data_IF_545261666752
#
_entry.id   IF_545261666752
#
_cell.length_a   1.000
_cell.length_b   1.000
_cell.length_c   1.000
_cell.angle_alpha   90.00
_cell.angle_beta   90.00
_cell.angle_gamma   90.00
#
_symmetry.space_group_name_H-M   'P 1'
#
loop_
_entity.id
_entity.type
_entity.pdbx_description
1 polymer ?
#
# COMPACT_ATOMS: atom_id res chain seq x y z
N UNK A 1 0.46 2.78 16.13
CA UNK A 1 -1.14 2.25 15.12
C UNK A 1 -2.01 3.26 15.10
N UNK A 2 -2.81 3.00 13.77
CA UNK A 2 -3.86 4.34 13.65
C UNK A 2 -5.35 3.19 13.50
N UNK A 3 -6.33 3.85 13.82
CA UNK A 3 -7.66 3.43 13.66
C UNK A 3 -9.01 4.08 13.46
N UNK A 4 -9.78 4.03 12.72
CA UNK A 4 -10.41 4.66 12.59
C UNK A 4 -11.90 3.78 12.42
N UNK A 5 -12.95 4.24 12.54
CA UNK A 5 -14.68 3.82 12.38
C UNK A 5 -15.14 4.94 12.16
N UNK A 6 -16.29 4.67 11.22
CA UNK A 6 -17.44 5.43 10.90
C UNK A 6 -18.44 4.62 10.06
N UNK A 7 -19.11 5.70 9.30
CA UNK A 7 -20.25 5.23 8.80
C UNK A 7 -19.82 5.87 7.04
N UNK A 8 -19.91 5.27 5.92
CA UNK A 8 -19.87 5.58 4.76
C UNK A 8 -21.04 6.36 3.80
N UNK A 9 -22.42 6.12 4.71
CA UNK A 9 -23.64 6.01 4.16
C UNK A 9 -24.45 6.62 5.28
N UNK A 10 -24.47 6.93 5.88
CA UNK A 10 -25.63 7.61 7.23
C UNK A 10 -26.96 7.96 6.54
N UNK A 11 -27.84 7.52 6.93
CA UNK A 11 -29.15 7.75 6.36
C UNK A 11 -29.68 7.69 4.86
N UNK A 12 -29.06 6.50 4.45
CA UNK A 12 -29.29 6.69 3.52
C UNK A 12 -30.32 5.46 3.08
N UNK A 13 -31.09 5.31 2.80
CA UNK A 13 -32.44 4.36 2.31
C UNK A 13 -31.73 3.41 1.06
N UNK A 14 -31.25 2.28 1.24
CA UNK A 14 -31.32 0.93 0.41
C UNK A 14 -32.08 -0.08 0.24
N UNK A 15 -31.96 -1.30 0.05
CA UNK A 15 -32.18 -2.39 0.13
C UNK A 15 -31.64 -3.55 0.85
N UNK A 16 -32.00 -4.07 1.30
CA UNK A 16 -31.37 -5.48 1.91
C UNK A 16 -31.67 -6.59 0.73
N UNK A 17 -30.98 -8.06 1.13
CA UNK A 17 -30.55 -9.09 0.45
C UNK A 17 -31.87 -9.36 0.15
N UNK A 18 -32.97 -9.00 0.46
CA UNK A 18 -34.31 -9.59 0.55
C UNK A 18 -35.12 -8.63 -0.67
N UNK A 19 -34.85 -7.37 -0.79
CA UNK A 19 -35.33 -6.34 -1.42
C UNK A 19 -35.94 -5.03 -0.68
N UNK A 20 -36.07 -6.17 0.45
CA UNK A 20 -36.66 -4.91 1.97
C UNK A 20 -36.19 -3.70 1.86
N UNK A 21 -36.97 -1.85 1.95
CA UNK A 21 -36.32 -1.09 2.14
C UNK A 21 -35.52 -1.01 3.64
N UNK A 22 -34.49 -0.47 3.92
CA UNK A 22 -33.41 -1.21 4.92
C UNK A 22 -32.76 0.41 5.06
N UNK A 23 -32.31 0.93 6.24
CA UNK A 23 -31.08 2.38 6.73
C UNK A 23 -29.95 1.60 6.64
N UNK A 24 -28.93 1.74 5.21
CA UNK A 24 -27.44 1.11 5.36
C UNK A 24 -26.93 2.31 6.25
N UNK A 25 -25.76 1.52 6.59
CA UNK A 25 -24.59 2.52 7.77
C UNK A 25 -23.39 2.51 6.41
N UNK A 26 -22.87 1.70 6.30
CA UNK A 26 -21.62 1.13 5.57
C UNK A 26 -20.60 1.16 6.73
N UNK A 27 -20.56 0.50 7.49
CA UNK A 27 -19.78 0.44 8.80
C UNK A 27 -18.12 0.41 8.30
N UNK A 28 -17.50 1.94 8.14
CA UNK A 28 -15.76 1.56 7.49
C UNK A 28 -14.85 1.33 8.83
N UNK A 29 -14.34 0.37 8.87
CA UNK A 29 -13.46 0.24 9.70
C UNK A 29 -12.40 0.16 9.15
N UNK A 30 -10.85 1.02 9.33
CA UNK A 30 -9.78 1.37 9.03
C UNK A 30 -8.69 1.33 10.12
N UNK A 31 -7.96 0.05 9.50
CA UNK A 31 -6.74 0.01 10.75
C UNK A 31 -5.09 0.21 10.06
N UNK A 32 -4.28 0.65 10.75
CA UNK A 32 -2.53 0.37 10.06
C UNK A 32 -2.03 0.48 11.42
N UNK A 33 -0.93 -0.07 11.06
CA UNK A 33 0.48 -0.67 12.13
C UNK A 33 1.58 -0.07 11.12
N UNK A 34 2.28 0.42 11.62
CA UNK A 34 3.89 0.87 11.15
C UNK A 34 4.37 0.65 12.18
N UNK A 35 5.89 0.35 11.88
CA UNK A 35 6.97 0.06 12.34
C UNK A 35 8.06 0.66 11.99
N UNK A 36 9.26 1.15 12.74
CA UNK A 36 10.79 1.35 12.14
C UNK A 36 11.72 0.92 13.45
N UNK A 37 12.65 0.52 12.36
CA UNK A 37 14.03 0.10 13.17
C UNK A 37 15.56 0.72 12.74
N UNK A 38 16.24 1.68 13.57
CA UNK A 38 17.07 2.27 13.08
C UNK A 38 18.35 2.01 14.01
N UNK A 39 19.16 1.15 14.39
CA UNK A 39 20.14 0.76 15.07
C UNK A 39 21.26 -0.17 14.37
N UNK A 40 22.09 -0.33 14.91
CA UNK A 40 23.42 -1.53 14.49
C UNK A 40 23.35 -1.35 13.48
N UNK A 41 23.31 -0.45 12.47
CA UNK A 41 23.77 -0.18 11.15
C UNK A 41 22.60 -0.76 10.44
N UNK A 42 21.50 -1.30 10.59
CA UNK A 42 20.46 -2.21 10.16
C UNK A 42 19.50 -1.04 10.37
N UNK A 43 18.04 -0.95 9.13
CA UNK A 43 17.01 -0.52 9.30
C UNK A 43 16.39 -1.37 8.80
N UNK A 44 14.94 -0.79 9.47
CA UNK A 44 13.94 -1.84 8.97
C UNK A 44 12.47 -0.91 9.20
N UNK A 45 11.74 -1.41 8.83
CA UNK A 45 10.48 -0.31 8.41
C UNK A 45 9.43 -1.78 7.92
N UNK A 46 8.24 -1.50 8.37
CA UNK A 46 6.93 -2.37 7.87
C UNK A 46 5.83 -1.34 8.84
N UNK A 47 4.83 -2.04 7.51
CA UNK A 47 3.49 -1.29 7.75
C UNK A 47 2.57 -2.93 7.10
N UNK A 48 1.29 -2.38 7.93
CA UNK A 48 0.24 -3.15 7.56
C UNK A 48 -0.78 -2.27 7.73
N UNK A 49 -2.09 -2.63 6.82
CA UNK A 49 -3.18 -1.77 6.60
C UNK A 49 -3.92 -2.85 5.80
N UNK A 50 -5.42 -2.50 7.18
CA UNK A 50 -6.68 -3.27 6.81
C UNK A 50 -7.75 -1.86 6.41
N UNK A 51 -8.33 -2.11 5.83
CA UNK A 51 -10.13 -1.91 5.28
C UNK A 51 -11.08 -2.58 5.65
N UNK A 52 -12.39 -2.62 6.06
CA UNK A 52 -13.62 -3.38 6.05
C UNK A 52 -14.84 -2.32 6.36
N UNK A 53 -15.09 -2.54 5.04
CA UNK A 53 -16.79 -1.91 4.77
C UNK A 53 -17.95 -2.67 5.13
N UNK A 54 -18.79 -2.60 5.78
CA UNK A 54 -19.92 -3.26 6.35
C UNK A 54 -21.12 -3.06 5.07
N UNK A 55 -21.74 -3.93 4.81
CA UNK A 55 -23.23 -3.70 4.04
C UNK A 55 -22.50 -3.29 2.35
N UNK A 56 -21.35 -3.92 2.22
CA UNK A 56 -20.52 -3.43 1.03
C UNK A 56 -21.65 -4.11 -0.31
N UNK A 57 -22.54 -5.12 -0.44
CA UNK A 57 -23.15 -5.44 -1.61
C UNK A 57 -24.56 -4.54 -1.46
N UNK A 58 -24.96 -4.43 -0.59
CA UNK A 58 -26.17 -3.04 -0.22
C UNK A 58 -25.38 -2.05 -0.66
N UNK A 59 -24.65 -1.77 -0.44
CA UNK A 59 -23.79 -0.42 -0.79
C UNK A 59 -23.57 -0.64 -2.42
N UNK A 60 -23.20 -1.33 -2.51
CA UNK A 60 -22.68 -1.46 -4.23
C UNK A 60 -24.27 -1.35 -5.07
N UNK A 61 -25.22 -2.00 -4.57
CA UNK A 61 -26.59 -1.92 -5.82
C UNK A 61 -27.73 -0.01 -4.86
N UNK A 62 -27.13 1.03 -4.49
CA UNK A 62 -27.40 2.17 -4.33
C UNK A 62 -27.39 3.12 -5.61
N UNK A 63 -28.36 3.38 -5.77
CA UNK A 63 -28.81 4.68 -6.93
C UNK A 63 -27.58 5.52 -6.70
N UNK A 64 -26.95 5.59 -8.67
CA UNK A 64 -26.39 6.82 -8.64
C UNK A 64 -25.14 6.19 -8.45
N UNK A 65 -24.80 5.29 -8.26
CA UNK A 65 -23.09 4.42 -8.60
C UNK A 65 -22.99 4.04 -9.75
N UNK A 66 -23.87 3.52 -10.72
CA UNK A 66 -23.78 3.54 -11.99
C UNK A 66 -23.48 4.75 -13.15
N UNK A 67 -23.03 5.16 -13.21
CA UNK A 67 -22.81 6.63 -14.03
C UNK A 67 -22.19 6.23 -15.37
N UNK A 68 -22.67 6.25 -16.39
CA UNK A 68 -22.52 6.04 -17.76
C UNK A 68 -21.13 6.87 -18.03
N UNK A 69 -20.96 8.23 -17.49
CA UNK A 69 -19.91 9.18 -17.14
C UNK A 69 -18.44 9.04 -16.86
N UNK A 70 -18.62 8.21 -15.90
CA UNK A 70 -17.55 8.04 -14.73
C UNK A 70 -16.39 6.87 -15.47
N UNK A 71 -15.59 7.70 -16.10
CA UNK A 71 -13.97 6.66 -16.46
C UNK A 71 -14.01 5.00 -15.80
N UNK A 72 -14.37 5.39 -14.47
CA UNK A 72 -14.10 3.95 -13.46
C UNK A 72 -15.24 2.98 -13.56
N UNK A 73 -15.02 2.06 -13.90
CA UNK A 73 -16.23 1.27 -13.45
C UNK A 73 -16.48 0.65 -12.11
N UNK A 74 -18.12 1.75 -11.57
CA UNK A 74 -18.28 1.57 -9.67
C UNK A 74 -18.82 0.34 -9.90
N UNK A 75 -19.44 -0.72 -10.67
CA UNK A 75 -20.62 -1.77 -10.51
C UNK A 75 -20.11 -2.90 -9.11
N UNK A 76 -18.44 -2.39 -8.83
CA UNK A 76 -18.23 -3.37 -7.63
C UNK A 76 -17.80 -2.56 -6.41
N UNK A 77 -17.95 -3.52 -5.45
CA UNK A 77 -17.71 -2.74 -4.15
C UNK A 77 -17.16 -3.70 -3.22
N UNK A 78 -15.44 -3.35 -3.28
CA UNK A 78 -15.46 -4.66 -1.73
C UNK A 78 -15.54 -4.61 -0.45
N UNK A 79 -15.51 -5.64 -0.32
CA UNK A 79 -16.23 -5.53 1.87
C UNK A 79 -14.76 -5.21 2.76
N UNK A 80 -13.67 -5.50 1.80
CA UNK A 80 -12.03 -5.35 2.38
C UNK A 80 -11.07 -4.79 1.55
N UNK A 81 -9.71 -4.14 2.06
CA UNK A 81 -8.86 -4.46 1.10
C UNK A 81 -7.91 -4.62 2.39
N UNK A 82 -6.60 -5.00 1.79
CA UNK A 82 -5.24 -5.62 3.10
C UNK A 82 -3.95 -4.84 2.09
N UNK A 83 -3.35 -4.11 2.71
CA UNK A 83 -1.61 -3.81 2.21
C UNK A 83 -0.54 -4.57 3.24
N UNK A 84 0.51 -4.96 3.16
CA UNK A 84 1.38 -5.39 4.28
C UNK A 84 2.62 -4.86 3.58
N UNK A 85 3.91 -4.53 3.60
CA UNK A 85 5.06 -4.40 3.67
C UNK A 85 6.33 -4.54 4.54
N UNK A 86 7.51 -4.85 4.30
CA UNK A 86 8.57 -5.12 4.85
C UNK A 86 9.96 -4.67 4.06
N UNK A 87 10.49 -3.97 4.45
CA UNK A 87 11.79 -2.88 3.85
C UNK A 87 12.96 -3.52 4.82
N UNK A 88 14.10 -4.31 4.42
CA UNK A 88 15.32 -4.41 5.97
C UNK A 88 16.68 -3.83 4.22
N UNK A 89 17.28 -2.75 5.20
CA UNK A 89 18.54 -2.54 4.45
C UNK A 89 19.89 -3.03 5.90
N UNK A 90 21.07 -3.30 5.06
CA UNK A 90 22.08 -2.61 5.76
C UNK A 90 23.12 -1.80 5.46
N UNK A 91 23.87 -1.10 6.07
CA UNK A 91 24.91 -0.26 5.91
C UNK A 91 26.44 -0.49 5.31
N UNK A 92 26.58 -1.07 4.18
CA UNK A 92 27.91 -1.86 3.97
C UNK A 92 29.17 -1.15 4.32
N UNK A 93 28.86 0.45 4.18
CA UNK A 93 29.96 1.40 4.54
C UNK A 93 30.67 0.86 5.85
N UNK A 94 29.48 0.69 6.75
CA UNK A 94 30.22 0.48 8.01
C UNK A 94 31.30 -0.87 8.16
N UNK A 95 31.27 -0.92 7.66
CA UNK A 95 32.60 -2.44 7.47
C UNK A 95 34.00 -1.79 6.95
N UNK A 96 33.69 -0.41 6.26
CA UNK A 96 34.79 0.68 6.01
C UNK A 96 35.59 1.21 6.69
N UNK A 97 36.67 1.72 7.05
CA UNK A 97 36.86 2.53 8.31
C UNK A 97 37.00 3.67 7.49
N UNK A 98 37.45 3.79 6.44
CA UNK A 98 37.88 5.62 5.86
C UNK A 98 36.14 5.89 5.17
N UNK A 99 35.63 5.20 4.96
CA UNK A 99 34.02 5.64 4.53
C UNK A 99 33.37 6.03 6.01
N UNK A 100 33.62 4.64 6.87
CA UNK A 100 32.44 5.24 7.84
C UNK A 100 33.67 6.64 8.74
N UNK A 101 34.32 7.15 8.70
CA UNK A 101 35.04 8.30 8.89
C UNK A 101 34.65 9.02 8.05
N UNK A 102 34.92 9.37 7.02
CA UNK A 102 33.65 10.80 6.54
C UNK A 102 32.09 10.66 6.49
N UNK A 103 31.99 9.72 7.23
CA UNK A 103 30.32 9.72 7.36
C UNK A 103 29.27 9.55 6.40
N UNK A 104 30.29 8.52 5.55
CA UNK A 104 29.57 8.12 4.44
C UNK A 104 28.73 6.97 4.35
N UNK A 105 27.25 6.79 3.94
CA UNK A 105 26.28 5.63 4.01
C UNK A 105 25.92 4.81 2.81
N UNK A 106 26.29 3.63 2.54
CA UNK A 106 25.55 2.76 1.49
C UNK A 106 24.80 1.93 2.38
N UNK A 107 23.32 2.15 1.97
CA UNK A 107 22.71 1.08 2.43
C UNK A 107 21.94 0.29 1.01
N UNK A 108 22.38 -0.93 1.00
CA UNK A 108 21.40 -2.17 0.22
C UNK A 108 20.43 -2.55 1.04
N UNK A 109 19.39 -2.54 0.67
CA UNK A 109 17.88 -2.79 0.95
C UNK A 109 17.25 -4.03 0.44
N UNK A 110 16.34 -4.94 0.98
CA UNK A 110 15.51 -5.47 0.06
C UNK A 110 14.07 -4.94 0.63
N UNK A 111 13.24 -5.25 -0.28
CA UNK A 111 11.34 -4.96 -0.13
C UNK A 111 10.77 -5.83 -0.21
N UNK A 112 9.79 -6.26 0.52
CA UNK A 112 8.65 -6.96 -0.47
C UNK A 112 7.57 -5.99 0.20
N UNK A 113 6.55 -6.02 -0.74
CA UNK A 113 5.20 -6.05 -0.44
C UNK A 113 4.01 -6.86 -0.84
N UNK A 114 2.89 -6.76 -0.27
CA UNK A 114 1.47 -7.76 -0.52
C UNK A 114 0.55 -7.06 -0.83
N UNK A 115 -0.42 -6.62 -1.66
CA UNK A 115 -1.64 -5.84 -1.19
C UNK A 115 -2.67 -6.07 -2.37
N UNK A 116 -3.88 -6.28 -1.38
CA UNK A 116 -5.13 -6.46 -2.24
C UNK A 116 -5.92 -5.58 -1.92
N UNK A 117 -6.18 -4.97 -3.32
CA UNK A 117 -7.47 -3.21 -3.27
C UNK A 117 -9.00 -3.67 -3.02
N UNK A 118 -8.84 -5.06 -3.17
CA UNK A 118 -10.20 -5.50 -3.35
C UNK A 118 -10.81 -6.93 -2.87
N UNK A 119 -10.95 -6.72 -1.76
CA UNK A 119 -11.76 -8.53 -1.53
C UNK A 119 -13.31 -8.40 -1.69
N UNK A 120 -13.54 -9.17 -2.41
CA UNK A 120 -15.24 -9.86 -2.83
C UNK A 120 -15.65 -9.69 -1.78
N UNK A 121 -17.65 -9.70 -2.01
CA UNK A 121 -18.45 -10.20 -1.04
C UNK A 121 -18.64 -11.74 -1.63
N UNK A 122 -19.28 -12.46 -0.88
CA UNK A 122 -19.47 -14.03 -1.40
C UNK A 122 -19.94 -13.55 -3.19
N UNK A 123 -21.39 -12.77 -3.22
CA UNK A 123 -22.02 -12.48 -4.81
C UNK A 123 -21.09 -11.82 -5.67
N UNK A 124 -19.93 -11.27 -5.30
CA UNK A 124 -19.22 -10.50 -6.31
C UNK A 124 -18.05 -11.82 -7.07
N UNK A 125 -17.92 -11.37 -8.14
CA UNK A 125 -16.45 -11.65 -9.13
C UNK A 125 -15.28 -11.23 -7.98
N UNK A 126 -14.10 -12.20 -8.52
CA UNK A 126 -12.94 -11.91 -8.08
C UNK A 126 -12.53 -11.37 -8.83
N UNK A 127 -11.48 -10.62 -9.12
CA UNK A 127 -10.56 -9.94 -9.95
C UNK A 127 -9.23 -9.74 -9.42
N UNK A 128 -8.10 -11.23 -9.96
CA UNK A 128 -7.05 -11.56 -10.07
C UNK A 128 -5.94 -10.35 -9.91
N UNK A 129 -6.41 -9.23 -11.04
CA UNK A 129 -5.19 -7.87 -10.86
C UNK A 129 -5.23 -7.22 -9.81
N UNK A 130 -6.53 -7.42 -8.80
CA UNK A 130 -6.09 -6.47 -7.57
C UNK A 130 -5.10 -7.13 -6.36
N UNK A 131 -5.09 -8.38 -6.54
CA UNK A 131 -4.24 -8.90 -5.83
C UNK A 131 -2.78 -8.62 -6.37
N UNK A 132 -1.80 -8.46 -5.95
CA UNK A 132 -0.53 -8.09 -6.16
C UNK A 132 0.79 -8.04 -5.11
N UNK A 133 1.57 -9.11 -5.92
CA UNK A 133 3.07 -8.53 -4.70
C UNK A 133 3.99 -8.02 -5.71
N UNK A 134 5.15 -7.16 -4.48
CA UNK A 134 5.85 -6.60 -5.15
C UNK A 134 6.79 -6.70 -4.65
N UNK A 135 8.22 -7.20 -5.01
CA UNK A 135 10.04 -7.47 -4.81
C UNK A 135 10.72 -6.18 -5.23
N UNK A 136 11.55 -5.65 -4.15
CA UNK A 136 12.46 -4.82 -4.85
C UNK A 136 13.80 -4.69 -3.90
N UNK A 137 14.81 -4.24 -4.50
CA UNK A 137 16.21 -4.49 -4.18
C UNK A 137 16.65 -3.28 -4.75
N UNK A 138 17.56 -2.99 -3.89
CA UNK A 138 18.40 -1.25 -4.26
C UNK A 138 19.56 -0.82 -3.46
N UNK A 139 19.83 0.41 -3.70
CA UNK A 139 21.10 0.57 -3.06
C UNK A 139 20.61 2.11 -2.85
N UNK A 140 21.02 3.07 -1.76
CA UNK A 140 20.80 4.24 -0.99
C UNK A 140 21.88 4.39 -0.60
N UNK A 141 22.85 4.87 -1.48
CA UNK A 141 24.20 6.37 -1.19
C UNK A 141 23.75 7.69 -0.41
N UNK A 142 24.44 8.11 0.75
CA UNK A 142 24.71 8.84 1.24
C UNK A 142 25.90 9.56 0.98
N UNK A 143 25.96 10.36 0.24
CA UNK A 143 27.73 10.97 0.16
C UNK A 143 27.83 11.73 1.36
N UNK A 144 26.99 12.59 1.73
CA UNK A 144 26.93 13.26 3.10
C UNK A 144 25.25 13.31 3.39
N UNK A 145 24.88 13.13 4.97
CA UNK A 145 24.10 12.94 5.36
C UNK A 145 23.05 13.95 5.00
N UNK A 146 22.65 15.05 4.15
CA UNK A 146 21.95 15.71 3.70
C UNK A 146 21.10 15.20 2.28
N UNK A 147 22.47 14.40 1.52
CA UNK A 147 21.89 14.05 -0.06
C UNK A 147 21.64 12.51 0.49
N UNK A 148 20.70 12.07 -0.56
CA UNK A 148 20.70 10.48 -0.80
C UNK A 148 20.81 10.43 -2.39
N UNK A 149 21.03 9.24 -2.83
CA UNK A 149 21.30 8.57 -4.47
C UNK A 149 20.84 7.58 -3.87
N UNK A 150 19.52 6.94 -4.58
CA UNK A 150 18.83 6.21 -4.53
C UNK A 150 18.77 5.03 -6.48
N UNK A 151 19.04 4.17 -5.99
CA UNK A 151 19.00 3.08 -7.44
C UNK A 151 18.13 2.13 -7.42
N UNK A 152 17.44 1.83 -7.89
CA UNK A 152 16.23 0.61 -7.44
C UNK A 152 15.74 -0.08 -8.59
N UNK A 153 15.57 -1.48 -8.23
CA UNK A 153 14.93 -2.45 -9.30
C UNK A 153 13.71 -3.41 -8.30
N UNK A 154 12.45 -3.52 -9.39
CA UNK A 154 11.52 -4.00 -8.54
C UNK A 154 10.96 -4.62 -9.66
N UNK A 155 10.39 -5.38 -8.94
CA UNK A 155 9.37 -6.77 -9.96
C UNK A 155 7.93 -6.74 -9.40
N UNK A 156 6.97 -6.64 -10.11
CA UNK A 156 5.40 -6.33 -9.43
C UNK A 156 5.14 -8.07 -10.17
N UNK A 157 4.73 -8.69 -9.59
CA UNK A 157 4.45 -10.21 -9.71
C UNK A 157 2.69 -10.20 -9.77
N UNK A 158 1.81 -10.67 -10.65
CA UNK A 158 0.75 -10.77 -11.00
C UNK A 158 0.44 -12.30 -11.57
N UNK A 159 -0.98 -12.51 -11.09
CA UNK A 159 -1.45 -13.75 -11.42
C UNK A 159 -1.14 -14.02 -12.92
N UNK A 160 -1.28 -15.16 -13.09
CA UNK A 160 -0.34 -15.78 -14.41
C UNK A 160 -0.79 -14.83 -16.12
N UNK A 161 -2.50 -14.89 -15.97
CA UNK A 161 -3.27 -14.20 -16.89
C UNK A 161 -2.47 -13.05 -17.29
N UNK A 162 -1.73 -11.72 -16.41
CA UNK A 162 -1.42 -11.04 -16.42
C UNK A 162 -0.40 -10.95 -16.44
N UNK A 163 0.57 -10.03 -17.03
CA UNK A 163 2.02 -9.41 -17.42
C UNK A 163 2.55 -8.91 -15.90
N UNK A 164 3.46 -9.55 -16.19
CA UNK A 164 4.60 -9.26 -14.77
C UNK A 164 5.11 -6.99 -14.93
N UNK A 165 5.35 -6.56 -13.88
CA UNK A 165 5.52 -5.26 -13.89
C UNK A 165 7.21 -5.12 -13.78
N UNK A 166 8.13 -5.26 -14.20
CA UNK A 166 9.54 -4.73 -13.81
C UNK A 166 9.68 -3.23 -13.49
N UNK A 167 10.70 -2.77 -12.86
CA UNK A 167 10.86 -1.28 -13.37
C UNK A 167 12.09 -0.87 -12.81
N UNK A 168 12.59 0.23 -13.34
CA UNK A 168 13.92 0.69 -12.82
C UNK A 168 13.80 2.13 -12.15
N UNK A 169 13.94 2.66 -11.05
CA UNK A 169 14.07 4.12 -10.68
C UNK A 169 15.34 4.54 -9.77
N UNK A 170 15.80 5.50 -10.69
CA UNK A 170 16.96 5.83 -10.09
C UNK A 170 16.54 7.95 -9.30
N UNK A 171 16.68 8.14 -8.56
CA UNK A 171 16.78 9.24 -7.76
C UNK A 171 17.45 10.00 -6.87
N UNK A 172 17.51 11.14 -6.95
CA UNK A 172 18.69 12.07 -5.58
C UNK A 172 17.18 12.90 -4.67
N UNK A 173 17.37 12.98 -3.71
CA UNK A 173 16.59 13.61 -2.74
C UNK A 173 17.89 14.21 -1.69
N UNK A 174 17.17 15.69 -1.11
CA UNK A 174 18.06 16.18 -0.60
C UNK A 174 16.73 16.35 1.03
N UNK A 175 17.58 16.63 1.78
CA UNK A 175 16.98 17.28 2.95
C UNK A 175 17.76 18.20 3.65
N UNK A 176 16.61 19.11 3.94
CA UNK A 176 17.44 20.50 4.64
C UNK A 176 16.69 21.69 3.77
N UNK A 177 17.05 22.83 4.74
CA UNK A 177 16.36 23.94 3.95
C UNK A 177 17.63 24.60 2.93
N UNK A 178 16.74 25.20 2.05
CA UNK A 178 16.78 26.05 1.02
C UNK A 178 16.83 27.68 1.50
N UNK A 179 18.28 27.76 1.86
CA UNK A 179 18.14 29.17 2.18
C UNK A 179 18.61 30.46 1.07
#
# INVERSE_FOLDING_TARGET
FRSYYGHSIDNTLGRDANGKASKLKGALCLGSLDFTYNAHNWIARGHFDYGHLGDAEEVRLLPGRQTKTSPFNRDYVGKAAIACGLEVGYNIFSQIEKLRADNQKLYAFAHYEYYNSYIPTAMQPKFPYTEKHRMAVGLNYYPVPQIVIKAEYSQRFLKRQYNNEPSVSLGVAYEGFFL
#
